data_IF_561723747437
#
_entry.id   IF_561723747437
#
_cell.length_a   1.000
_cell.length_b   1.000
_cell.length_c   1.000
_cell.angle_alpha   90.00
_cell.angle_beta   90.00
_cell.angle_gamma   90.00
#
_symmetry.space_group_name_H-M   'P 1'
#
loop_
_entity.id
_entity.type
_entity.pdbx_description
1 polymer ?
#
# COMPACT_ATOMS: atom_id res chain seq x y z
N UNK A 1 -63.65 -54.80 36.29
CA UNK A 1 -62.17 -55.06 36.54
C UNK A 1 -61.62 -54.31 35.21
N UNK A 2 -61.32 -52.91 35.42
CA UNK A 2 -60.71 -52.13 34.56
C UNK A 2 -59.52 -51.57 34.69
N UNK A 3 -58.64 -51.91 34.07
CA UNK A 3 -57.03 -51.50 34.59
C UNK A 3 -56.88 -50.19 33.32
N UNK A 4 -56.64 -49.37 34.26
CA UNK A 4 -56.55 -47.84 33.38
C UNK A 4 -54.95 -48.68 33.52
N UNK A 5 -54.03 -47.89 32.48
CA UNK A 5 -52.76 -47.82 32.25
C UNK A 5 -52.55 -46.27 32.23
N UNK A 6 -51.79 -45.65 33.14
CA UNK A 6 -50.64 -44.11 33.12
C UNK A 6 -49.75 -44.07 31.87
N UNK A 7 -49.70 -43.61 30.47
CA UNK A 7 -48.97 -42.96 29.98
C UNK A 7 -47.88 -42.05 30.27
N UNK A 8 -46.99 -42.59 30.92
CA UNK A 8 -45.89 -41.49 31.16
C UNK A 8 -44.95 -40.33 30.02
N UNK A 9 -45.52 -39.58 29.56
CA UNK A 9 -44.68 -38.79 28.57
C UNK A 9 -43.22 -37.97 29.14
N UNK A 10 -42.19 -38.28 28.90
CA UNK A 10 -41.30 -37.48 29.10
C UNK A 10 -40.68 -36.62 27.83
N UNK A 11 -40.53 -35.51 28.62
CA UNK A 11 -40.61 -34.58 27.41
C UNK A 11 -39.06 -34.34 27.48
N UNK A 12 -38.11 -34.62 26.77
CA UNK A 12 -37.02 -34.15 26.46
C UNK A 12 -37.06 -32.51 25.77
N UNK A 13 -36.25 -31.59 26.74
CA UNK A 13 -35.78 -30.54 26.50
C UNK A 13 -34.33 -30.43 25.75
N UNK A 14 -34.47 -30.44 24.34
CA UNK A 14 -32.96 -29.75 23.72
C UNK A 14 -32.66 -28.42 23.93
N UNK A 15 -31.89 -28.27 24.72
CA UNK A 15 -31.12 -27.29 24.85
C UNK A 15 -30.57 -27.41 23.26
N UNK A 16 -30.69 -25.74 22.63
CA UNK A 16 -30.03 -25.48 21.48
C UNK A 16 -28.54 -24.80 21.78
N UNK A 17 -27.29 -24.97 21.95
CA UNK A 17 -26.33 -24.23 22.46
C UNK A 17 -25.81 -23.13 20.48
N UNK A 18 -26.91 -22.02 21.24
CA UNK A 18 -25.61 -21.16 19.58
C UNK A 18 -24.83 -20.63 20.29
N UNK A 19 -23.53 -21.01 19.57
CA UNK A 19 -22.53 -20.63 19.02
C UNK A 19 -22.61 -19.47 18.51
N UNK A 20 -22.56 -18.14 19.02
CA UNK A 20 -22.18 -16.88 18.63
C UNK A 20 -20.56 -17.13 18.24
N UNK A 21 -20.89 -17.10 16.48
CA UNK A 21 -19.70 -17.43 15.63
C UNK A 21 -19.17 -15.35 15.78
N UNK A 22 -18.03 -15.52 16.45
CA UNK A 22 -17.13 -13.89 16.73
C UNK A 22 -16.72 -13.35 15.13
N UNK A 23 -17.69 -12.42 14.53
CA UNK A 23 -17.42 -12.33 13.35
C UNK A 23 -16.00 -11.76 13.27
N UNK A 24 -15.22 -11.96 12.37
CA UNK A 24 -13.64 -11.47 12.55
C UNK A 24 -14.00 -9.80 12.09
N UNK A 25 -13.12 -8.92 12.79
CA UNK A 25 -13.12 -8.07 12.63
C UNK A 25 -13.43 -7.64 10.74
N UNK A 26 -14.10 -6.99 9.94
CA UNK A 26 -14.26 -6.69 8.59
C UNK A 26 -13.37 -5.22 9.03
N UNK A 27 -12.25 -5.20 7.94
CA UNK A 27 -11.95 -4.12 7.29
C UNK A 27 -12.55 -3.22 7.19
N UNK A 28 -12.78 -1.65 7.74
CA UNK A 28 -13.19 -0.48 7.55
C UNK A 28 -12.93 -0.14 6.33
N UNK A 29 -13.94 0.43 5.77
CA UNK A 29 -13.78 0.91 4.34
C UNK A 29 -13.11 2.38 3.82
N UNK A 30 -12.79 2.65 4.92
CA UNK A 30 -11.34 3.78 5.46
C UNK A 30 -9.83 3.29 5.59
N UNK A 31 -9.97 1.94 5.40
CA UNK A 31 -8.54 1.02 5.23
C UNK A 31 -8.36 0.61 3.49
N UNK A 32 -9.30 0.83 2.63
CA UNK A 32 -8.62 0.18 1.77
C UNK A 32 -8.11 1.38 0.66
N UNK A 33 -6.86 1.26 0.05
CA UNK A 33 -6.45 2.41 -0.81
C UNK A 33 -5.12 2.04 -0.89
N UNK A 34 -3.94 2.61 -1.38
CA UNK A 34 -2.68 2.50 -1.64
C UNK A 34 -1.65 3.33 -0.78
N UNK A 35 -0.93 3.28 -0.90
CA UNK A 35 0.57 3.52 -0.48
C UNK A 35 1.74 4.26 -0.96
N UNK A 36 2.27 5.05 -1.12
CA UNK A 36 3.53 5.18 -1.55
C UNK A 36 4.48 5.61 -0.30
N UNK A 37 5.80 4.69 -1.05
CA UNK A 37 6.52 4.69 0.35
C UNK A 37 7.48 5.70 -0.27
N UNK A 38 8.32 6.82 0.80
CA UNK A 38 8.15 7.49 0.94
C UNK A 38 9.77 8.01 1.78
N UNK A 39 10.11 6.77 2.23
CA UNK A 39 11.73 6.77 2.80
C UNK A 39 11.89 5.14 2.06
N UNK A 40 13.65 6.10 1.95
CA UNK A 40 14.32 4.80 1.60
C UNK A 40 14.73 3.69 2.46
N UNK A 41 14.65 2.00 2.15
CA UNK A 41 14.84 1.37 3.01
C UNK A 41 13.98 1.62 4.26
N UNK A 42 12.42 1.72 4.22
CA UNK A 42 11.56 1.48 5.37
C UNK A 42 11.28 0.03 5.45
N UNK A 43 10.73 -0.37 6.36
CA UNK A 43 10.83 -1.73 7.04
C UNK A 43 9.56 -2.59 6.88
N UNK A 44 9.24 -3.43 6.34
CA UNK A 44 8.02 -4.33 6.14
C UNK A 44 8.17 -5.09 7.00
N UNK A 45 7.23 -5.20 8.24
CA UNK A 45 7.67 -5.84 9.72
C UNK A 45 6.42 -6.88 9.22
N UNK A 46 6.75 -8.20 10.39
CA UNK A 46 5.79 -9.39 10.64
C UNK A 46 4.53 -8.80 11.44
N UNK A 47 4.79 -7.77 12.31
CA UNK A 47 3.63 -7.13 12.85
C UNK A 47 4.36 -5.91 13.12
N UNK A 48 3.08 -4.95 14.01
CA UNK A 48 3.10 -3.47 14.33
C UNK A 48 3.79 -2.79 15.06
N UNK A 49 5.27 -3.11 15.39
CA UNK A 49 6.25 -3.11 16.46
C UNK A 49 7.48 -3.20 16.01
N UNK A 50 8.26 -1.96 16.57
CA UNK A 50 9.75 -1.86 16.20
C UNK A 50 10.79 -3.19 16.38
N UNK A 51 10.23 -3.79 17.13
CA UNK A 51 10.80 -4.91 17.56
C UNK A 51 10.64 -6.93 16.37
N UNK A 52 9.32 -6.30 15.67
CA UNK A 52 8.98 -7.28 15.02
C UNK A 52 10.37 -7.64 13.75
N UNK A 53 9.84 -8.85 13.92
CA UNK A 53 11.04 -9.38 12.94
C UNK A 53 10.58 -8.44 11.24
N UNK A 54 11.82 -7.75 10.42
CA UNK A 54 11.75 -7.46 9.74
C UNK A 54 11.80 -8.40 8.33
N UNK A 55 10.69 -8.24 6.99
CA UNK A 55 10.59 -9.06 6.21
C UNK A 55 11.24 -8.84 4.78
N UNK A 56 11.07 -7.40 4.70
CA UNK A 56 11.80 -6.66 3.27
C UNK A 56 12.02 -5.55 3.72
N UNK A 57 12.99 -4.82 3.01
CA UNK A 57 13.21 -3.42 2.72
C UNK A 57 12.29 -3.01 1.57
N UNK A 58 11.92 -1.94 1.88
CA UNK A 58 10.86 -0.92 0.65
C UNK A 58 11.98 0.00 0.53
N UNK A 59 11.91 0.85 -0.89
CA UNK A 59 12.49 1.96 -1.36
C UNK A 59 11.43 2.82 -1.57
N UNK A 60 11.49 3.96 -1.94
CA UNK A 60 11.06 5.38 -2.25
C UNK A 60 10.08 4.94 -3.35
N UNK A 61 9.13 4.93 -3.31
CA UNK A 61 8.40 5.45 -4.77
C UNK A 61 7.87 3.81 -4.84
N UNK A 62 8.13 2.80 -3.90
CA UNK A 62 7.27 1.53 -4.09
C UNK A 62 5.85 1.66 -3.56
N UNK A 63 4.77 1.13 -4.74
CA UNK A 63 3.37 1.04 -4.02
C UNK A 63 2.68 0.32 -3.50
N UNK A 64 1.89 0.11 -2.30
CA UNK A 64 1.46 -1.03 -1.31
C UNK A 64 -0.02 -0.91 -1.47
N UNK A 65 -0.91 -1.91 -1.32
CA UNK A 65 -2.15 -1.65 -1.11
C UNK A 65 -2.39 -2.11 0.07
N UNK A 66 -3.11 -1.35 1.04
CA UNK A 66 -3.45 -0.99 2.29
C UNK A 66 -4.74 -1.62 2.41
N UNK A 67 -4.67 -2.76 3.66
CA UNK A 67 -5.59 -3.58 3.88
C UNK A 67 -6.23 -3.45 5.31
N UNK A 68 -5.21 -2.05 6.04
CA UNK A 68 -5.70 -1.80 7.28
C UNK A 68 -5.03 -1.04 8.21
N UNK A 69 -5.32 -0.37 9.49
CA UNK A 69 -4.31 -0.13 10.21
C UNK A 69 -4.29 -0.16 11.56
N UNK A 70 -2.91 -0.44 12.35
CA UNK A 70 -3.24 -0.36 13.46
C UNK A 70 -1.57 -0.18 14.37
N UNK A 71 -2.29 0.60 15.48
CA UNK A 71 -1.45 2.02 16.20
C UNK A 71 -0.61 2.82 15.20
N UNK A 72 0.66 3.19 15.04
CA UNK A 72 1.40 3.70 14.23
C UNK A 72 1.74 3.13 12.83
N UNK A 73 1.37 2.31 12.37
CA UNK A 73 1.36 1.15 11.51
C UNK A 73 0.64 0.72 10.33
N UNK A 74 0.20 0.92 9.11
CA UNK A 74 -0.01 0.50 7.90
C UNK A 74 -0.10 -1.05 8.07
N UNK A 75 -1.30 -1.70 8.04
CA UNK A 75 -1.14 -2.94 7.40
C UNK A 75 -1.47 -3.25 5.76
N UNK A 76 -0.49 -3.72 5.14
CA UNK A 76 -0.01 -3.75 3.69
C UNK A 76 0.03 -4.76 3.17
N UNK A 77 -0.07 -4.76 1.68
CA UNK A 77 0.33 -6.04 0.86
C UNK A 77 0.84 -5.36 -0.02
N UNK A 78 1.96 -6.20 -0.73
CA UNK A 78 3.49 -5.56 -1.61
C UNK A 78 3.09 -6.77 -2.84
N UNK A 79 2.77 -6.51 -3.64
CA UNK A 79 1.57 -7.19 -4.90
C UNK A 79 3.21 -7.71 -5.53
N UNK A 80 4.65 -6.88 -5.39
CA UNK A 80 5.48 -6.97 -6.12
C UNK A 80 6.57 -8.48 -5.45
N UNK A 81 6.45 -8.58 -4.35
CA UNK A 81 6.94 -9.46 -3.63
C UNK A 81 5.93 -10.55 -2.86
N UNK A 82 4.69 -10.31 -3.55
CA UNK A 82 3.89 -11.28 -2.70
C UNK A 82 3.52 -11.16 -1.35
N UNK A 83 3.63 -11.08 -0.34
CA UNK A 83 3.50 -10.52 1.09
C UNK A 83 3.16 -9.47 1.32
N UNK A 84 2.56 -9.90 2.33
CA UNK A 84 1.96 -8.97 3.58
C UNK A 84 2.56 -8.57 4.70
N UNK A 85 2.28 -7.56 5.14
CA UNK A 85 3.30 -7.00 6.77
C UNK A 85 2.88 -5.77 7.21
N UNK A 86 3.76 -5.05 8.28
CA UNK A 86 3.29 -4.01 8.32
C UNK A 86 4.44 -2.56 8.27
N UNK A 87 3.97 -1.64 7.93
CA UNK A 87 4.85 -0.20 7.66
C UNK A 87 4.54 0.66 8.68
N UNK A 88 5.70 1.74 9.33
CA UNK A 88 5.07 2.69 9.64
C UNK A 88 4.36 3.27 8.69
N UNK A 89 3.63 4.78 9.78
CA UNK A 89 2.59 5.51 8.48
C UNK A 89 3.30 6.19 8.15
N UNK A 90 4.48 6.97 8.50
CA UNK A 90 5.16 7.91 8.84
C UNK A 90 6.39 7.18 7.55
N UNK A 91 6.15 6.50 7.29
CA UNK A 91 7.01 5.83 5.73
C UNK A 91 6.77 6.14 4.84
N UNK A 92 5.19 6.09 4.66
CA UNK A 92 4.61 6.24 3.71
C UNK A 92 3.03 7.34 3.15
N UNK A 93 2.79 7.72 2.25
CA UNK A 93 1.88 8.19 1.89
C UNK A 93 0.73 7.83 1.27
N UNK A 94 -0.28 8.10 1.83
CA UNK A 94 -1.75 7.11 1.73
C UNK A 94 -1.97 8.22 0.33
N UNK A 95 -2.38 7.51 -0.56
CA UNK A 95 -3.45 7.77 -1.34
C UNK A 95 -4.60 6.59 -2.28
N UNK A 96 -5.80 7.79 -2.20
CA UNK A 96 -6.87 7.02 -2.13
C UNK A 96 -7.22 6.46 -4.11
N UNK A 97 -6.53 6.56 -4.83
CA UNK A 97 -6.59 6.75 -6.13
C UNK A 97 -7.79 7.00 -6.54
N UNK A 98 -8.35 8.10 -6.48
CA UNK A 98 -9.44 9.06 -6.64
C UNK A 98 -9.47 9.98 -7.44
N UNK A 99 -9.92 10.57 -8.42
CA UNK A 99 -10.26 11.60 -9.18
C UNK A 99 -10.25 13.02 -8.36
N UNK A 100 -10.89 13.13 -6.50
CA UNK A 100 -10.70 13.81 -6.47
C UNK A 100 -8.87 14.27 -5.75
N UNK A 101 -8.48 13.11 -5.64
CA UNK A 101 -6.76 13.13 -5.27
C UNK A 101 -5.86 13.66 -6.58
N UNK A 102 -6.52 13.75 -7.70
CA UNK A 102 -5.88 14.24 -8.86
C UNK A 102 -4.87 15.14 -8.60
N UNK A 103 -5.78 16.37 -8.52
CA UNK A 103 -5.01 17.61 -8.61
C UNK A 103 -4.00 17.79 -7.36
N UNK A 104 -3.92 17.32 -6.51
CA UNK A 104 -2.92 16.85 -4.46
C UNK A 104 -1.92 16.23 -5.57
N UNK A 105 -2.18 15.38 -6.06
CA UNK A 105 -0.95 14.31 -6.44
C UNK A 105 0.34 14.90 -8.03
N UNK A 106 -0.65 15.58 -8.44
CA UNK A 106 0.14 17.24 -9.56
C UNK A 106 0.84 17.71 -9.02
N UNK A 107 0.45 18.17 -8.05
CA UNK A 107 0.79 19.25 -7.14
C UNK A 107 2.15 18.72 -6.57
N UNK A 108 2.07 18.01 -5.94
CA UNK A 108 3.55 16.95 -5.37
C UNK A 108 3.94 16.69 -6.35
N UNK A 109 3.81 15.90 -7.73
CA UNK A 109 4.47 15.19 -8.82
C UNK A 109 5.36 17.07 -8.98
N UNK A 110 4.91 17.69 -9.38
CA UNK A 110 5.76 19.47 -9.86
C UNK A 110 6.64 19.37 -8.70
N UNK A 111 6.15 19.58 -7.19
CA UNK A 111 7.53 19.55 -6.53
C UNK A 111 8.53 18.82 -6.76
N UNK A 112 8.12 17.34 -6.56
CA UNK A 112 9.35 16.67 -6.55
C UNK A 112 10.20 16.61 -7.69
N UNK A 113 9.21 17.09 -9.07
CA UNK A 113 10.15 17.29 -9.99
C UNK A 113 11.61 17.89 -10.16
N UNK A 114 11.87 18.95 -9.15
CA UNK A 114 12.67 20.14 -8.74
C UNK A 114 13.60 19.34 -7.56
N UNK A 115 13.51 17.78 -7.37
CA UNK A 115 14.02 17.86 -6.10
C UNK A 115 15.29 17.02 -6.45
N UNK A 116 16.52 17.14 -6.35
CA UNK A 116 17.39 15.69 -6.28
C UNK A 116 17.40 14.67 -5.94
N UNK A 117 17.42 13.67 -6.58
CA UNK A 117 17.30 12.01 -5.79
C UNK A 117 16.09 11.53 -4.99
N UNK A 118 14.59 12.31 -5.81
CA UNK A 118 13.46 11.90 -5.65
C UNK A 118 12.92 11.42 -6.68
N UNK A 119 13.67 10.75 -8.18
CA UNK A 119 13.28 10.30 -8.83
C UNK A 119 12.14 9.36 -8.97
N UNK A 120 12.55 7.75 -7.98
CA UNK A 120 11.92 7.06 -7.91
C UNK A 120 10.48 7.36 -6.98
N UNK A 121 10.47 8.00 -6.15
CA UNK A 121 9.36 8.76 -5.30
C UNK A 121 8.25 9.58 -6.55
N UNK A 122 8.71 10.76 -7.74
CA UNK A 122 8.74 11.16 -8.94
C UNK A 122 7.80 10.08 -10.07
N UNK A 123 8.36 9.11 -9.61
CA UNK A 123 7.96 7.77 -11.05
C UNK A 123 6.85 7.29 -10.30
N UNK A 124 6.53 6.59 -8.62
CA UNK A 124 5.47 6.19 -7.87
C UNK A 124 4.44 7.14 -7.98
N UNK A 125 4.70 8.22 -8.08
CA UNK A 125 3.40 9.91 -7.34
C UNK A 125 3.13 9.71 -8.86
N UNK A 126 3.54 9.77 -10.28
CA UNK A 126 3.42 9.86 -11.26
C UNK A 126 2.44 8.75 -11.77
N UNK A 127 2.63 7.39 -11.25
CA UNK A 127 2.01 6.63 -11.44
C UNK A 127 0.39 6.43 -10.81
N UNK A 128 0.71 7.19 -9.67
CA UNK A 128 -0.70 7.50 -8.96
C UNK A 128 -1.52 8.20 -9.70
N UNK A 129 -1.00 9.23 -9.80
CA UNK A 129 -1.96 10.31 -10.40
C UNK A 129 -2.08 9.96 -11.55
N UNK A 130 -1.66 8.99 -12.98
CA UNK A 130 -1.98 8.89 -13.74
C UNK A 130 -3.40 7.56 -13.49
N UNK A 131 -3.69 6.58 -12.40
CA UNK A 131 -4.44 5.70 -12.48
C UNK A 131 -5.61 7.00 -11.98
N UNK A 132 -5.18 7.97 -10.88
CA UNK A 132 -6.62 8.80 -10.46
C UNK A 132 -7.14 9.60 -11.08
N UNK A 133 -6.38 10.23 -11.97
CA UNK A 133 -6.88 10.82 -13.05
C UNK A 133 -7.59 10.60 -14.02
N UNK A 134 -9.09 11.53 -14.18
CA UNK A 134 -9.67 11.31 -15.25
C UNK A 134 -9.66 11.35 -16.84
N UNK A 135 -10.12 10.60 -17.28
CA UNK A 135 -9.66 10.80 -18.94
C UNK A 135 -9.58 11.82 -19.73
N UNK A 136 -10.41 12.78 -19.17
CA UNK A 136 -10.86 14.29 -19.62
C UNK A 136 -9.41 14.94 -19.05
N UNK A 137 -8.59 14.53 -17.93
CA UNK A 137 -7.25 15.61 -18.01
C UNK A 137 -6.23 14.83 -18.37
N UNK A 138 -6.44 13.05 -18.24
CA UNK A 138 -4.95 12.54 -19.21
C UNK A 138 -5.03 13.32 -20.56
N UNK A 139 -6.12 13.36 -21.43
CA UNK A 139 -5.84 13.82 -22.43
C UNK A 139 -5.94 15.50 -22.91
N UNK A 140 -5.54 15.86 -21.69
CA UNK A 140 -5.39 17.77 -21.99
C UNK A 140 -3.94 17.69 -21.36
N UNK A 141 -3.72 19.31 -20.96
CA UNK A 141 -2.42 19.69 -20.63
C UNK A 141 -1.61 19.11 -19.44
N UNK A 142 -2.50 18.16 -18.65
CA UNK A 142 -2.20 18.10 -17.22
C UNK A 142 -1.76 16.81 -17.12
N UNK A 143 -2.36 15.76 -17.71
CA UNK A 143 -1.61 14.15 -18.54
C UNK A 143 -0.49 14.82 -19.43
N UNK A 144 -0.31 15.64 -20.55
CA UNK A 144 0.68 15.74 -21.37
C UNK A 144 1.72 16.18 -20.10
N UNK A 145 2.02 17.15 -18.74
CA UNK A 145 2.44 17.45 -18.22
C UNK A 145 3.30 16.18 -17.23
N UNK A 146 2.13 15.03 -16.65
CA UNK A 146 2.14 14.07 -16.07
C UNK A 146 3.47 13.10 -16.82
N UNK A 147 3.29 12.65 -18.47
CA UNK A 147 4.26 12.42 -19.14
C UNK A 147 5.26 12.57 -19.26
N UNK A 148 5.65 14.11 -19.33
CA UNK A 148 6.72 14.68 -19.41
C UNK A 148 7.63 14.53 -18.44
N UNK A 149 6.99 14.97 -17.25
CA UNK A 149 7.66 14.63 -15.40
C UNK A 149 7.86 13.03 -15.39
N UNK A 150 7.46 11.72 -15.97
CA UNK A 150 7.62 10.73 -15.85
C UNK A 150 9.01 10.43 -16.60
N UNK A 151 8.66 10.98 -18.07
CA UNK A 151 10.19 10.94 -18.87
C UNK A 151 11.32 11.66 -18.07
N UNK A 152 11.19 12.94 -17.50
CA UNK A 152 12.29 13.72 -16.98
C UNK A 152 12.78 12.66 -16.04
N UNK A 153 12.29 12.16 -15.01
CA UNK A 153 12.11 11.36 -13.46
C UNK A 153 12.94 10.21 -13.99
N UNK A 154 12.64 9.24 -14.66
CA UNK A 154 12.94 8.14 -15.96
C UNK A 154 14.77 8.19 -15.89
N UNK A 155 14.90 9.41 -17.25
CA UNK A 155 15.78 9.98 -17.63
C UNK A 155 16.49 10.56 -16.58
N UNK A 156 16.80 11.08 -15.62
CA UNK A 156 17.59 11.59 -14.42
C UNK A 156 17.98 10.00 -13.37
N UNK A 157 17.30 9.44 -13.28
CA UNK A 157 17.32 8.29 -12.82
C UNK A 157 18.40 7.07 -13.60
N UNK A 158 18.31 7.61 -15.07
CA UNK A 158 19.25 6.46 -15.74
C UNK A 158 20.37 7.27 -16.06
N UNK A 159 20.45 8.05 -15.85
CA UNK A 159 21.61 9.54 -15.58
C UNK A 159 22.77 8.80 -14.58
N UNK A 160 21.81 9.03 -13.60
CA UNK A 160 22.32 8.80 -12.10
C UNK A 160 23.60 7.43 -11.88
N UNK A 161 22.18 6.20 -12.73
CA UNK A 161 22.72 4.73 -12.89
C UNK A 161 23.83 4.52 -13.14
N UNK A 162 24.33 5.75 -14.40
CA UNK A 162 24.92 5.78 -15.56
C UNK A 162 26.51 5.87 -14.79
N UNK A 163 26.60 6.58 -13.98
CA UNK A 163 27.48 7.35 -13.07
C UNK A 163 28.27 6.73 -11.85
N UNK A 164 27.20 5.66 -11.40
CA UNK A 164 27.25 5.12 -10.21
C UNK A 164 28.37 4.13 -10.06
N UNK A 165 29.38 4.06 -9.24
CA UNK A 165 30.06 3.05 -9.15
C UNK A 165 29.97 1.80 -8.52
N UNK A 166 29.95 0.97 -9.35
CA UNK A 166 29.88 -0.53 -8.87
C UNK A 166 30.58 -1.05 -7.47
N UNK A 167 29.56 -1.33 -5.90
CA UNK A 167 29.86 -2.00 -5.01
C UNK A 167 29.82 -0.64 -3.79
N UNK A 168 29.72 0.73 -4.31
CA UNK A 168 29.47 1.24 -3.20
C UNK A 168 28.16 1.55 -3.06
N UNK A 169 27.70 2.25 -1.25
CA UNK A 169 26.53 1.82 -1.27
C UNK A 169 25.07 2.99 -1.97
N UNK A 170 25.72 4.00 -2.79
CA UNK A 170 25.13 4.39 -3.54
C UNK A 170 24.45 3.55 -4.48
N UNK A 171 25.19 2.61 -4.95
CA UNK A 171 25.26 2.16 -6.10
C UNK A 171 23.88 1.05 -5.98
N UNK A 172 23.79 0.64 -4.65
CA UNK A 172 22.61 -0.78 -4.34
C UNK A 172 21.24 -0.13 -4.01
N UNK A 173 21.23 1.78 -3.75
CA UNK A 173 20.19 2.29 -3.46
C UNK A 173 19.55 2.81 -5.13
N UNK A 174 20.48 2.72 -5.67
CA UNK A 174 20.03 3.31 -7.32
C UNK A 174 19.22 2.26 -8.22
N UNK A 175 20.32 0.85 -7.45
CA UNK A 175 19.39 -0.47 -8.51
C UNK A 175 18.15 -0.64 -7.82
N UNK A 176 17.83 -0.61 -6.72
CA UNK A 176 16.63 -0.54 -6.07
C UNK A 176 15.64 0.76 -6.59
N UNK A 177 16.03 1.89 -7.10
CA UNK A 177 15.22 2.81 -7.61
C UNK A 177 15.05 2.41 -8.72
N UNK A 178 15.83 1.92 -9.50
CA UNK A 178 15.45 1.17 -11.38
C UNK A 178 14.64 0.36 -11.07
N UNK A 179 14.65 -0.62 -9.94
CA UNK A 179 13.60 -1.70 -9.67
C UNK A 179 12.79 -1.04 -9.52
N UNK A 180 11.99 -0.07 -8.82
CA UNK A 180 10.87 0.74 -8.60
C UNK A 180 10.10 1.33 -9.91
N UNK A 181 10.85 1.57 -10.77
CA UNK A 181 10.55 2.11 -12.33
C UNK A 181 10.01 1.31 -13.32
N UNK A 182 10.18 -0.27 -13.03
CA UNK A 182 10.47 -1.31 -13.86
C UNK A 182 9.16 -1.99 -13.35
#
# INVERSE_FOLDING_TARGET
MNATFATLLAAVASAAVTVAAEAAPQPSPSAQGSAIVVQDQASLRAAPRDGAQQQASLWQGEVLEVRGERLDYLQVWDHKRERGGFIRASDVRRVALTEAEGPALLAVMRFVQDTPGAEALGIGLTAAYLQAAPAKALAGVEGAQAFDALGTFADRLARRASVAVPGKASGATLSAHLDVAN
#
